data_IF_552008967400
#
_entry.id   IF_552008967400
#
_cell.length_a   1.000
_cell.length_b   1.000
_cell.length_c   1.000
_cell.angle_alpha   90.00
_cell.angle_beta   90.00
_cell.angle_gamma   90.00
#
_symmetry.space_group_name_H-M   'P 1'
#
loop_
_entity.id
_entity.type
_entity.pdbx_description
1 polymer ?
#
# COMPACT_ATOMS: atom_id res chain seq x y z
N UNK A 1 -6.53 12.10 -0.62
CA UNK A 1 -5.43 13.27 -0.73
C UNK A 1 -4.23 12.80 0.57
N UNK A 2 -4.62 12.33 1.62
CA UNK A 2 -4.19 11.85 2.94
C UNK A 2 -2.47 10.85 1.50
N UNK A 3 -3.00 9.94 0.79
CA UNK A 3 -2.31 9.38 0.87
C UNK A 3 -1.36 9.44 -0.67
N UNK A 4 -2.10 10.67 -1.20
CA UNK A 4 -1.25 11.47 -2.46
C UNK A 4 0.22 12.22 -1.56
N UNK A 5 -0.08 13.15 -0.51
CA UNK A 5 0.39 14.04 0.48
C UNK A 5 1.74 13.22 1.07
N UNK A 6 1.38 11.92 1.37
CA UNK A 6 2.22 11.01 1.99
C UNK A 6 3.38 10.18 0.67
N UNK A 7 3.13 10.24 -0.50
CA UNK A 7 4.04 9.73 -1.37
C UNK A 7 4.86 11.09 -2.08
N UNK A 8 4.28 12.06 -1.90
CA UNK A 8 5.39 13.60 -1.70
C UNK A 8 6.29 13.48 -0.60
N UNK A 9 5.87 13.50 0.33
CA UNK A 9 6.75 13.26 1.68
C UNK A 9 7.53 12.39 1.45
N UNK A 10 7.35 10.71 1.06
CA UNK A 10 8.17 9.60 0.86
C UNK A 10 9.91 9.72 -0.18
N UNK A 11 8.80 11.11 -1.40
CA UNK A 11 9.63 11.35 -2.41
C UNK A 11 10.75 12.16 -1.85
N UNK A 12 9.84 13.43 -1.22
CA UNK A 12 11.36 14.03 -0.61
C UNK A 12 12.26 13.22 0.23
N UNK A 13 11.73 12.35 0.69
CA UNK A 13 13.10 11.48 1.71
C UNK A 13 13.81 11.05 0.84
N UNK A 14 13.89 10.77 -0.67
CA UNK A 14 14.41 9.70 -1.94
C UNK A 14 14.02 8.47 -1.69
N UNK A 15 12.51 7.99 -0.97
CA UNK A 15 12.14 7.42 -1.21
C UNK A 15 11.66 7.09 -2.47
N UNK A 16 11.39 6.07 -3.42
CA UNK A 16 10.38 5.39 -4.77
C UNK A 16 9.51 5.06 -4.21
N UNK A 17 8.37 5.90 -3.69
CA UNK A 17 6.76 5.91 -3.68
C UNK A 17 5.75 6.06 -5.15
N UNK A 18 4.66 4.89 -5.13
CA UNK A 18 4.02 5.42 -5.86
C UNK A 18 2.73 5.18 -5.49
N UNK A 19 1.66 5.75 -5.57
CA UNK A 19 -0.44 5.63 -5.43
C UNK A 19 -0.78 5.17 -6.55
N UNK A 20 -1.52 3.80 -6.13
CA UNK A 20 -2.20 3.05 -6.93
C UNK A 20 -3.66 3.13 -5.55
N UNK A 21 -4.82 3.79 -6.46
CA UNK A 21 -5.94 4.07 -6.13
C UNK A 21 -7.24 3.01 -6.76
N UNK A 22 -7.54 1.96 -6.26
CA UNK A 22 -8.83 0.98 -6.36
C UNK A 22 -9.99 2.30 -6.67
N UNK A 23 -10.25 2.03 -7.75
CA UNK A 23 -12.13 2.94 -7.99
C UNK A 23 -12.74 2.09 -7.83
N UNK A 24 -12.83 0.69 -8.44
CA UNK A 24 -13.93 -0.51 -8.14
C UNK A 24 -13.59 -1.34 -7.25
N UNK A 25 -14.55 -1.55 -6.15
CA UNK A 25 -14.83 -2.49 -5.38
C UNK A 25 -14.86 -3.91 -5.86
N UNK A 26 -16.15 -3.88 -7.00
CA UNK A 26 -16.46 -4.99 -7.74
C UNK A 26 -16.48 -4.43 -9.02
N UNK A 27 -15.91 -5.18 -10.45
CA UNK A 27 -14.87 -6.27 -10.01
C UNK A 27 -13.68 -5.49 -9.68
N UNK A 28 -12.76 -6.03 -8.76
CA UNK A 28 -11.75 -5.84 -8.17
C UNK A 28 -10.74 -5.54 -9.72
N UNK A 29 -9.91 -4.47 -9.22
CA UNK A 29 -8.73 -3.82 -10.39
C UNK A 29 -7.63 -4.90 -10.43
N UNK A 30 -7.40 -6.22 -10.16
CA UNK A 30 -6.63 -7.02 -10.06
C UNK A 30 -5.01 -6.64 -11.12
N UNK A 31 -5.74 -6.81 -11.87
CA UNK A 31 -4.71 -6.53 -13.38
C UNK A 31 -3.91 -5.18 -13.41
N UNK A 32 -4.65 -4.08 -12.97
CA UNK A 32 -4.16 -2.87 -13.34
C UNK A 32 -3.29 -2.71 -11.34
N UNK A 33 -3.83 -3.38 -10.54
CA UNK A 33 -3.14 -3.14 -9.48
C UNK A 33 -1.51 -3.78 -9.49
N UNK A 34 -1.59 -5.04 -10.48
CA UNK A 34 -0.49 -6.10 -10.62
C UNK A 34 1.08 -5.04 -11.52
N UNK A 35 -0.19 -4.47 -12.10
CA UNK A 35 0.83 -3.42 -13.27
C UNK A 35 1.15 -2.53 -12.48
N UNK A 36 0.85 -1.86 -11.57
CA UNK A 36 1.52 -0.63 -11.03
C UNK A 36 2.36 -1.30 -9.86
N UNK A 37 1.95 -2.05 -9.27
CA UNK A 37 2.71 -2.87 -8.01
C UNK A 37 4.37 -4.01 -8.61
N UNK A 38 3.96 -3.63 -10.12
CA UNK A 38 5.24 -4.64 -10.72
C UNK A 38 6.48 -4.43 -9.80
N UNK A 39 7.20 -3.02 -10.23
CA UNK A 39 8.04 -2.41 -9.19
C UNK A 39 8.36 -2.51 -7.94
N UNK A 40 7.38 -3.05 -7.18
CA UNK A 40 6.96 -2.29 -5.45
C UNK A 40 7.64 -3.69 -4.66
N UNK A 41 8.47 -3.51 -3.97
CA UNK A 41 9.16 -4.53 -2.99
C UNK A 41 8.00 -4.70 -1.99
N UNK A 42 7.18 -3.74 -1.40
CA UNK A 42 5.81 -3.83 -0.75
C UNK A 42 4.86 -2.40 -1.21
N UNK A 43 3.85 -3.38 -0.60
CA UNK A 43 2.47 -2.67 -1.05
C UNK A 43 2.16 -2.39 0.59
N UNK A 44 1.67 -0.85 0.82
CA UNK A 44 0.80 -0.75 1.97
C UNK A 44 -0.48 -0.16 1.63
N UNK A 45 -1.73 -1.26 1.74
CA UNK A 45 -2.98 -1.08 2.13
C UNK A 45 -3.14 -0.08 3.02
N UNK A 46 -3.55 1.19 2.90
CA UNK A 46 -4.35 2.04 3.69
C UNK A 46 -6.12 1.65 3.29
N UNK A 47 -6.67 1.86 4.77
CA UNK A 47 -8.41 2.14 4.52
C UNK A 47 -8.87 2.33 5.58
N UNK A 48 -9.96 2.58 5.11
CA UNK A 48 -10.82 3.09 5.88
C UNK A 48 -11.76 1.87 6.57
N UNK A 49 -11.45 0.59 6.85
CA UNK A 49 -12.06 -0.32 6.86
C UNK A 49 -11.30 -1.09 7.94
N UNK A 50 -11.88 -2.60 8.50
CA UNK A 50 -11.08 -3.24 8.94
C UNK A 50 -10.59 -4.57 7.97
N UNK A 51 -9.91 -4.31 6.40
CA UNK A 51 -9.22 -4.96 5.86
C UNK A 51 -10.63 -5.87 4.62
N UNK A 52 -11.50 -4.65 3.70
CA UNK A 52 -12.27 -5.46 3.21
C UNK A 52 -11.94 -5.65 1.90
N UNK A 53 -10.71 -4.93 1.18
CA UNK A 53 -9.85 -5.34 0.53
C UNK A 53 -7.99 -5.99 0.42
N UNK A 54 -8.24 -5.78 1.56
CA UNK A 54 -6.25 -6.47 1.67
C UNK A 54 -6.52 -8.01 0.79
N UNK A 55 -7.63 -8.70 1.40
CA UNK A 55 -7.59 -9.88 0.34
C UNK A 55 -7.55 -10.26 -0.67
N UNK A 56 -8.38 -8.85 -1.31
CA UNK A 56 -8.33 -8.82 -2.67
C UNK A 56 -7.12 -8.13 -3.08
N UNK A 57 -6.54 -7.67 -3.05
CA UNK A 57 -5.04 -7.25 -2.98
C UNK A 57 -3.69 -8.01 -3.14
N UNK A 58 -4.18 -8.60 -1.67
CA UNK A 58 -2.78 -10.09 -1.56
C UNK A 58 -3.21 -10.78 -3.02
N UNK A 59 -4.47 -11.26 -3.01
CA UNK A 59 -4.78 -12.57 -3.90
C UNK A 59 -4.02 -12.13 -5.30
N UNK A 60 -4.69 -10.24 -5.92
CA UNK A 60 -4.46 -10.27 -6.69
C UNK A 60 -2.48 -9.92 -7.31
N UNK A 61 -1.74 -9.48 -5.82
CA UNK A 61 -0.35 -9.69 -6.13
C UNK A 61 0.32 -11.01 -6.14
N UNK A 62 -0.13 -12.07 -6.33
CA UNK A 62 0.10 -13.35 -5.72
C UNK A 62 1.35 -12.85 -4.48
N UNK A 63 1.41 -14.49 -3.78
CA UNK A 63 2.39 -14.47 -2.14
C UNK A 63 3.79 -14.25 -2.19
N UNK A 64 4.60 -13.90 -3.61
CA UNK A 64 5.41 -12.64 -3.34
C UNK A 64 5.90 -11.62 -3.19
N UNK A 65 4.91 -11.09 -2.87
CA UNK A 65 5.07 -9.08 -2.49
C UNK A 65 4.45 -9.08 -0.66
N UNK A 66 5.02 -8.15 -0.59
CA UNK A 66 5.21 -7.90 0.98
C UNK A 66 3.74 -6.83 1.21
N UNK A 67 2.83 -7.37 1.67
CA UNK A 67 1.40 -6.82 1.76
C UNK A 67 1.45 -6.22 3.13
N UNK A 68 0.88 -4.75 3.39
CA UNK A 68 0.95 -4.07 5.06
C UNK A 68 -0.33 -4.02 4.90
N UNK A 69 -1.00 -3.79 6.17
CA UNK A 69 -2.38 -3.53 6.38
C UNK A 69 -2.13 -1.97 7.15
N UNK A 70 -2.78 -0.97 6.98
CA UNK A 70 -2.78 0.07 7.51
C UNK A 70 -4.57 0.74 7.81
N UNK A 71 -5.30 0.37 8.75
CA UNK A 71 -6.50 0.39 8.86
C UNK A 71 -6.93 1.41 9.95
N UNK A 72 -7.57 1.76 9.37
CA UNK A 72 -8.83 3.15 10.11
C UNK A 72 -10.70 2.87 10.56
N UNK A 73 -11.33 2.32 11.56
CA UNK A 73 -12.53 2.35 11.71
C UNK A 73 -13.26 3.33 11.84
N UNK A 74 -14.45 3.67 12.12
CA UNK A 74 -15.37 4.41 12.91
C UNK A 74 -15.63 5.93 11.81
N UNK A 75 -15.12 6.18 10.84
CA UNK A 75 -14.91 7.73 10.26
C UNK A 75 -13.44 8.31 10.53
N UNK A 76 -12.66 7.70 11.30
CA UNK A 76 -11.17 7.64 11.58
C UNK A 76 -10.26 8.27 10.65
N UNK A 77 -10.51 9.13 10.27
CA UNK A 77 -9.50 9.18 8.92
C UNK A 77 -8.07 9.07 9.41
N UNK A 78 -6.75 8.39 8.39
CA UNK A 78 -5.33 8.41 8.50
C UNK A 78 -4.59 9.31 8.48
N UNK A 79 -4.00 10.45 8.79
CA UNK A 79 -3.19 11.04 8.34
C UNK A 79 -1.75 10.60 7.68
N UNK A 80 -1.46 11.66 6.67
CA UNK A 80 -0.37 11.42 6.12
C UNK A 80 0.49 11.01 6.85
N UNK A 81 0.91 11.57 8.11
CA UNK A 81 2.23 11.21 8.70
C UNK A 81 2.18 9.63 9.35
N UNK A 82 1.03 9.45 9.55
CA UNK A 82 0.83 7.63 9.94
C UNK A 82 1.27 6.75 8.92
N UNK A 83 1.17 7.15 7.60
CA UNK A 83 1.11 6.59 6.51
C UNK A 83 2.65 6.55 6.20
N UNK A 84 3.56 7.71 6.24
CA UNK A 84 4.80 7.72 6.04
C UNK A 84 5.44 7.11 6.88
N UNK A 85 4.82 7.00 8.54
CA UNK A 85 5.95 6.61 9.66
C UNK A 85 5.73 4.74 9.27
N UNK A 86 4.06 4.15 9.07
CA UNK A 86 4.18 2.90 8.48
C UNK A 86 5.05 2.70 7.38
N UNK A 87 5.44 3.51 6.43
CA UNK A 87 5.98 3.58 5.03
C UNK A 87 7.82 3.22 5.15
N UNK A 88 7.98 3.93 6.35
CA UNK A 88 9.31 3.67 6.59
C UNK A 88 9.99 2.80 7.53
N UNK A 89 9.06 2.22 8.19
CA UNK A 89 8.91 1.10 9.50
C UNK A 89 8.94 0.16 8.44
N UNK A 90 8.80 -0.07 7.19
CA UNK A 90 8.40 -1.67 6.83
C UNK A 90 9.67 -1.66 6.17
N UNK A 91 10.73 -0.52 5.79
CA UNK A 91 11.59 -0.48 5.14
C UNK A 91 12.83 -1.22 5.60
N UNK A 92 13.16 -1.51 6.99
CA UNK A 92 14.32 -2.17 7.01
C UNK A 92 13.58 -3.75 7.64
N UNK A 93 14.76 -4.89 7.68
CA UNK A 93 14.42 -5.59 6.45
C UNK A 93 13.70 -7.11 6.14
N UNK A 94 12.86 -7.28 5.63
CA UNK A 94 12.65 -8.42 4.99
C UNK A 94 13.65 -9.08 3.94
N UNK A 95 14.34 -9.91 4.61
CA UNK A 95 15.92 -10.64 4.07
C UNK A 95 15.07 -11.00 2.73
N UNK A 96 16.27 -10.90 1.82
CA UNK A 96 15.71 -11.20 0.20
C UNK A 96 15.24 -12.21 0.08
N UNK A 97 14.35 -12.47 -1.45
CA UNK A 97 14.20 -13.77 -2.54
C UNK A 97 14.71 -13.25 -3.92
N UNK A 98 15.84 -13.62 -3.97
CA UNK A 98 16.43 -13.46 -5.24
C UNK A 98 15.65 -14.93 -5.80
N UNK A 99 14.83 -14.23 -6.67
CA UNK A 99 14.55 -15.69 -7.75
C UNK A 99 15.05 -14.79 -8.92
#
# INVERSE_FOLDING_TARGET
>A
RACSLAVEHLRAMGIRAALFRAISLYPFPSAALREAAGRAATVLVAELSAGQMIEDVRLALGGGRHVEFLGRTGGMMIPAEEIVERACAIREPAGGCHV
#
